data_IF_959798838245
#
_entry.id   IF_959798838245
#
_cell.length_a   1.000
_cell.length_b   1.000
_cell.length_c   1.000
_cell.angle_alpha   90.00
_cell.angle_beta   90.00
_cell.angle_gamma   90.00
#
_symmetry.space_group_name_H-M   'P 1'
#
loop_
_entity.id
_entity.type
_entity.pdbx_description
1 polymer ?
#
# COMPACT_ATOMS: atom_id res chain seq x y z
N UNK A 1 -29.58 0.85 -4.97
CA UNK A 1 -28.84 2.23 -5.29
C UNK A 1 -28.11 2.91 -4.19
N UNK A 2 -28.82 3.65 -3.11
CA UNK A 2 -28.22 4.10 -1.99
C UNK A 2 -27.44 2.99 -1.12
N UNK A 3 -27.80 1.89 -1.03
CA UNK A 3 -27.08 0.68 -0.55
C UNK A 3 -25.95 0.73 -1.26
N UNK A 4 -25.78 0.64 -2.62
CA UNK A 4 -24.79 0.23 -3.38
C UNK A 4 -23.85 1.74 -3.46
N UNK A 5 -23.91 2.30 -3.36
CA UNK A 5 -23.36 3.43 -3.41
C UNK A 5 -22.29 3.79 -1.42
N UNK A 6 -23.09 3.64 -0.59
CA UNK A 6 -22.14 3.60 0.81
C UNK A 6 -21.40 2.40 0.48
N UNK A 7 -21.86 1.43 -0.19
CA UNK A 7 -20.64 0.10 0.04
C UNK A 7 -19.87 0.56 -1.02
N UNK A 8 -19.66 0.99 -1.48
CA UNK A 8 -18.80 1.48 -2.81
C UNK A 8 -17.78 2.90 -2.07
N UNK A 9 -18.60 3.72 -1.03
CA UNK A 9 -17.87 4.45 -0.41
C UNK A 9 -16.84 3.82 0.86
N UNK A 10 -17.62 2.82 1.52
CA UNK A 10 -16.99 1.97 2.55
C UNK A 10 -15.77 0.75 1.94
N UNK A 11 -15.82 0.58 0.79
CA UNK A 11 -14.98 -0.22 0.33
C UNK A 11 -13.52 0.70 -0.36
N UNK A 12 -13.71 2.04 -0.87
CA UNK A 12 -13.15 2.15 -0.92
C UNK A 12 -11.85 3.02 0.28
N UNK A 13 -12.69 3.46 1.31
CA UNK A 13 -11.78 3.65 2.71
C UNK A 13 -11.23 2.29 3.46
N UNK A 14 -11.70 1.06 2.99
CA UNK A 14 -11.22 0.02 3.58
C UNK A 14 -9.52 -0.27 2.53
N UNK A 15 -9.79 0.06 1.20
CA UNK A 15 -8.54 0.20 0.62
C UNK A 15 -7.26 1.36 0.95
N UNK A 16 -7.68 2.05 1.42
CA UNK A 16 -7.14 3.57 1.77
C UNK A 16 -6.55 2.87 3.39
N UNK A 17 -7.04 2.56 4.26
CA UNK A 17 -6.99 1.75 5.22
C UNK A 17 -6.16 0.66 4.94
N UNK A 18 -6.24 -0.15 4.14
CA UNK A 18 -4.63 -0.96 3.82
C UNK A 18 -4.08 -0.29 3.08
N UNK A 19 -4.20 0.40 2.63
CA UNK A 19 -2.64 1.38 1.87
C UNK A 19 -1.97 1.71 3.35
N UNK A 20 -2.72 2.68 3.96
CA UNK A 20 -1.58 2.46 5.83
C UNK A 20 -1.12 2.15 5.93
N UNK A 21 -1.42 0.49 6.20
CA UNK A 21 -0.83 -1.08 6.72
C UNK A 21 0.34 -1.33 5.68
N UNK A 22 -0.27 -1.41 4.72
CA UNK A 22 1.41 -1.22 3.90
C UNK A 22 2.73 -0.39 3.82
N UNK A 23 2.43 0.71 4.04
CA UNK A 23 3.13 1.48 4.19
C UNK A 23 3.76 1.99 5.40
N UNK A 24 2.69 1.61 6.49
CA UNK A 24 3.47 1.16 7.84
C UNK A 24 4.78 -0.15 7.66
N UNK A 25 4.28 -0.89 7.07
CA UNK A 25 5.29 -2.46 6.85
C UNK A 25 6.80 -1.66 5.89
N UNK A 26 5.99 -1.31 4.94
CA UNK A 26 7.66 -0.44 3.82
C UNK A 26 8.42 0.09 5.05
N UNK A 27 7.95 1.41 5.77
CA UNK A 27 8.61 1.79 6.94
C UNK A 27 9.69 1.05 7.64
N UNK A 28 8.81 0.07 8.12
CA UNK A 28 9.74 -1.14 8.68
C UNK A 28 10.54 -1.92 8.16
N UNK A 29 10.29 -2.34 6.95
CA UNK A 29 11.51 -3.15 5.89
C UNK A 29 12.51 -1.65 5.80
N UNK A 30 12.27 -0.14 6.07
CA UNK A 30 13.64 0.63 5.32
C UNK A 30 14.37 0.59 6.69
N UNK A 31 13.58 0.75 7.82
CA UNK A 31 14.26 0.71 8.93
C UNK A 31 15.57 -0.60 9.46
N UNK A 32 14.86 -1.76 9.12
CA UNK A 32 15.86 -2.87 9.17
C UNK A 32 17.15 -2.99 7.91
N UNK A 33 16.96 -2.07 7.03
CA UNK A 33 17.79 -2.03 5.85
C UNK A 33 18.83 -1.05 6.52
N UNK A 34 18.38 -0.40 6.97
CA UNK A 34 19.35 1.04 7.86
C UNK A 34 20.23 -0.02 9.03
N UNK A 35 19.28 -0.58 9.67
CA UNK A 35 20.08 -1.84 11.13
C UNK A 35 21.01 -2.43 10.17
N UNK A 36 20.64 -2.98 9.13
CA UNK A 36 21.70 -4.24 8.62
C UNK A 36 22.80 -3.26 8.21
N UNK A 37 22.83 -2.05 7.78
CA UNK A 37 23.78 -1.62 7.08
C UNK A 37 24.68 -1.37 8.41
N UNK A 38 24.50 -0.43 9.63
CA UNK A 38 24.46 -0.19 10.85
C UNK A 38 25.57 -1.45 11.35
N UNK A 39 25.19 -2.70 11.42
CA UNK A 39 25.74 -4.12 11.61
C UNK A 39 27.10 -4.27 10.42
N UNK A 40 26.75 -4.23 9.72
CA UNK A 40 27.86 -4.41 8.56
C UNK A 40 28.77 -3.61 8.68
N UNK A 41 28.59 -2.20 9.34
CA UNK A 41 29.59 -1.52 9.47
C UNK A 41 30.56 -2.03 10.81
N UNK A 42 29.69 -2.05 11.45
CA UNK A 42 30.56 -3.18 12.74
C UNK A 42 31.18 -4.09 13.09
N UNK A 43 30.54 -5.31 11.85
CA UNK A 43 31.15 -6.36 11.78
C UNK A 43 32.54 -6.24 10.27
N UNK A 44 32.95 -4.86 9.95
CA UNK A 44 33.31 -4.89 9.08
C UNK A 44 34.92 -4.95 9.64
N UNK A 45 34.99 -4.82 10.62
CA UNK A 45 36.44 -5.01 11.85
C UNK A 45 36.58 -6.47 12.11
N UNK A 46 35.57 -7.31 12.73
CA UNK A 46 35.40 -8.57 12.81
C UNK A 46 36.14 -9.04 12.36
N UNK A 47 37.12 -9.97 12.64
CA UNK A 47 37.50 -11.34 12.30
C UNK A 47 37.16 -12.55 13.02
N UNK A 48 36.57 -13.39 12.01
CA UNK A 48 35.74 -14.47 12.76
C UNK A 48 35.99 -15.78 11.18
N UNK A 49 36.41 -16.45 11.49
CA UNK A 49 35.51 -17.36 10.39
C UNK A 49 34.41 -18.02 9.86
N UNK A 50 33.65 -16.90 10.65
CA UNK A 50 32.11 -16.94 10.60
C UNK A 50 32.00 -15.60 9.78
N UNK A 51 32.67 -14.62 9.57
CA UNK A 51 32.14 -13.62 8.81
C UNK A 51 31.87 -13.77 7.28
N UNK A 52 32.09 -14.38 6.67
CA UNK A 52 31.79 -14.36 5.15
C UNK A 52 30.60 -15.04 5.18
N UNK A 53 30.43 -16.24 6.00
CA UNK A 53 28.68 -16.77 5.73
C UNK A 53 27.87 -15.51 6.46
N UNK A 54 28.06 -14.51 7.41
CA UNK A 54 27.57 -13.74 7.82
C UNK A 54 27.32 -12.64 6.51
N UNK A 55 28.17 -12.39 5.71
CA UNK A 55 28.29 -11.42 4.89
C UNK A 55 27.26 -11.95 3.81
N UNK A 56 26.85 -13.05 3.62
CA UNK A 56 26.09 -13.37 2.38
C UNK A 56 24.72 -13.35 3.29
N UNK A 57 24.45 -13.80 4.55
CA UNK A 57 23.10 -13.70 5.04
C UNK A 57 22.40 -12.42 4.93
N UNK A 58 23.76 -11.37 5.29
CA UNK A 58 22.88 -9.83 5.26
C UNK A 58 22.99 -9.50 4.12
N UNK A 59 23.82 -9.75 2.71
CA UNK A 59 23.42 -9.67 1.43
C UNK A 59 22.37 -10.27 0.64
N UNK A 60 21.81 -11.30 1.02
CA UNK A 60 20.50 -12.23 1.02
C UNK A 60 19.13 -11.41 1.63
N UNK A 61 19.45 -11.03 2.85
CA UNK A 61 18.56 -9.99 3.36
C UNK A 61 18.44 -8.90 2.51
N UNK A 62 19.29 -8.07 1.83
CA UNK A 62 19.27 -7.27 1.26
C UNK A 62 18.40 -7.13 -0.20
N UNK A 63 18.75 -8.37 -0.86
CA UNK A 63 18.05 -8.96 -2.03
C UNK A 63 16.55 -9.17 -1.78
N UNK A 64 16.00 -9.62 -0.49
CA UNK A 64 14.81 -9.71 -0.27
C UNK A 64 13.95 -8.34 0.27
N UNK A 65 14.69 -7.58 0.63
CA UNK A 65 14.24 -5.98 1.44
C UNK A 65 13.86 -5.26 -0.56
N UNK A 66 15.06 -4.89 -1.19
CA UNK A 66 14.31 -4.86 -2.41
C UNK A 66 13.56 -5.24 -3.27
N UNK A 67 13.04 -6.21 -3.53
CA UNK A 67 12.27 -7.14 -4.05
C UNK A 67 10.66 -6.85 -3.17
N UNK A 68 10.57 -7.02 -1.72
CA UNK A 68 9.45 -6.38 -0.78
C UNK A 68 9.11 -5.03 -0.96
N UNK A 69 10.13 -4.11 -0.91
CA UNK A 69 10.12 -2.64 -1.06
C UNK A 69 9.26 -2.59 -2.91
N UNK A 70 9.60 -2.97 -3.44
CA UNK A 70 9.38 -2.63 -4.90
C UNK A 70 7.75 -3.37 -4.82
N UNK A 71 7.32 -4.51 -4.49
CA UNK A 71 6.23 -5.00 -4.17
C UNK A 71 5.56 -4.09 -3.64
N UNK A 72 5.86 -3.83 -2.55
CA UNK A 72 5.28 -2.52 -1.77
C UNK A 72 4.60 -1.35 -2.25
N UNK A 73 5.25 -0.80 -3.02
CA UNK A 73 5.06 0.31 -3.87
C UNK A 73 4.08 -0.31 -4.67
N UNK A 74 4.18 -1.06 -5.79
CA UNK A 74 3.15 -1.84 -6.69
C UNK A 74 1.99 -1.62 -5.95
N UNK A 75 2.05 -2.42 -4.83
CA UNK A 75 1.04 -2.84 -4.03
C UNK A 75 0.17 -1.14 -3.54
N UNK A 76 0.72 -0.34 -3.20
CA UNK A 76 0.61 0.68 -2.37
C UNK A 76 -0.60 1.58 -3.59
N UNK A 77 0.00 1.73 -5.02
CA UNK A 77 -0.05 2.22 -6.47
C UNK A 77 -1.66 1.21 -6.86
N UNK A 78 -1.65 0.07 -6.57
CA UNK A 78 -2.79 -0.38 -6.91
C UNK A 78 -4.04 -0.25 -6.20
N UNK A 79 -4.06 -0.42 -4.93
CA UNK A 79 -4.54 0.15 -4.00
C UNK A 79 -5.41 1.63 -3.79
N UNK A 80 -4.30 2.49 -4.00
CA UNK A 80 -4.94 3.82 -4.48
C UNK A 80 -5.74 3.89 -5.86
N UNK A 81 -5.16 3.12 -6.65
CA UNK A 81 -6.16 3.65 -8.30
C UNK A 81 -7.56 3.01 -7.90
N UNK A 82 -7.70 1.94 -7.19
CA UNK A 82 -8.76 1.27 -7.03
C UNK A 82 -9.67 1.84 -6.13
N UNK A 83 -9.42 2.42 -4.90
CA UNK A 83 -10.07 3.41 -4.11
C UNK A 83 -10.54 4.40 -5.06
N UNK A 84 -9.70 4.93 -5.76
CA UNK A 84 -10.23 6.37 -6.36
C UNK A 84 -11.44 5.75 -7.72
N UNK A 85 -11.00 4.60 -8.34
CA UNK A 85 -11.88 3.52 -9.16
C UNK A 85 -13.77 3.87 -8.29
N UNK A 86 -13.48 3.19 -7.09
CA UNK A 86 -14.55 3.10 -6.17
C UNK A 86 -15.71 4.70 -6.12
N UNK A 87 -14.84 5.64 -5.95
CA UNK A 87 -15.08 6.58 -5.33
C UNK A 87 -16.03 6.92 -6.36
N UNK A 88 -15.14 7.11 -7.59
CA UNK A 88 -15.68 7.39 -8.77
C UNK A 88 -16.93 6.86 -9.35
N UNK A 89 -17.30 5.27 -8.98
CA UNK A 89 -18.42 4.67 -9.01
C UNK A 89 -19.67 5.46 -8.29
N UNK A 90 -18.97 5.53 -6.75
CA UNK A 90 -20.28 5.98 -6.04
C UNK A 90 -20.56 7.30 -6.00
N UNK A 91 -19.42 8.60 -6.93
CA UNK A 91 -19.89 9.38 -7.40
C UNK A 91 -21.11 9.66 -8.52
N UNK A 92 -20.57 8.96 -9.49
CA UNK A 92 -21.65 8.88 -10.72
C UNK A 92 -23.14 8.24 -10.67
N UNK A 93 -23.07 7.34 -9.49
CA UNK A 93 -24.61 6.40 -9.02
C UNK A 93 -25.34 8.02 -8.26
N UNK A 94 -24.91 8.77 -7.79
CA UNK A 94 -25.14 9.98 -6.71
C UNK A 94 -25.38 10.80 -7.84
N UNK A 95 -24.87 10.90 -8.71
CA UNK A 95 -25.48 12.57 -10.29
C UNK A 95 -26.26 11.32 -10.82
N UNK A 96 -26.13 10.06 -11.05
CA UNK A 96 -27.57 9.90 -12.09
C UNK A 96 -28.54 9.85 -11.32
N UNK A 97 -28.62 9.20 -9.40
CA UNK A 97 -29.86 9.36 -8.56
C UNK A 97 -30.35 10.90 -8.68
N UNK A 98 -30.06 12.11 -8.75
CA UNK A 98 -30.33 13.13 -8.82
C UNK A 98 -30.92 13.97 -9.95
N UNK A 99 -30.40 13.78 -10.95
CA UNK A 99 -30.96 13.37 -12.30
C UNK A 99 -32.29 12.93 -12.50
N UNK A 100 -32.39 12.16 -12.11
CA UNK A 100 -33.82 10.90 -12.31
C UNK A 100 -34.39 11.42 -11.29
N UNK A 101 -34.40 12.10 -9.76
CA UNK A 101 -35.00 12.92 -8.77
C UNK A 101 -35.99 14.21 -9.56
N UNK A 102 -34.79 15.06 -10.23
CA UNK A 102 -34.87 16.03 -11.06
C UNK A 102 -36.35 16.11 -12.24
N UNK A 103 -35.58 15.11 -13.09
CA UNK A 103 -37.22 14.57 -14.31
C UNK A 103 -38.28 14.62 -13.77
N UNK A 104 -38.03 13.63 -12.44
CA UNK A 104 -39.83 13.48 -12.09
C UNK A 104 -40.20 14.06 -11.21
N UNK A 105 -39.27 15.38 -10.73
CA UNK A 105 -40.33 16.65 -9.77
C UNK A 105 -40.50 17.66 -11.42
N UNK A 106 -39.91 17.55 -12.86
CA UNK A 106 -40.53 18.27 -13.77
C UNK A 106 -41.70 17.65 -14.47
N UNK A 107 -42.11 16.42 -14.61
CA UNK A 107 -42.87 15.82 -15.35
C UNK A 107 -44.13 15.87 -14.11
N UNK A 108 -44.41 15.86 -13.21
CA UNK A 108 -45.26 16.46 -12.17
C UNK A 108 -45.67 17.57 -12.28
#
# INVERSE_FOLDING_TARGET
MIFDQQKYRMQAEMLDWYYGKVQESMQKLDQLRWDRNRVLTKASSWESKSKASYQQMMSEAASTHFASASLGEQLKDALRREAARLREQADEMERQEKLHESNQRQSR
#
